data_IF_896799157696
#
_entry.id   IF_896799157696
#
_cell.length_a   1.000
_cell.length_b   1.000
_cell.length_c   1.000
_cell.angle_alpha   90.00
_cell.angle_beta   90.00
_cell.angle_gamma   90.00
#
_symmetry.space_group_name_H-M   'P 1'
#
loop_
_entity.id
_entity.type
_entity.pdbx_description
1 polymer ?
#
# COMPACT_ATOMS: atom_id res chain seq x y z
N UNK A 1 -20.51 12.75 15.13
CA UNK A 1 -20.43 11.98 13.93
C UNK A 1 -18.76 12.59 14.35
N UNK A 2 -18.20 10.59 14.69
CA UNK A 2 -17.02 10.13 15.11
C UNK A 2 -16.47 10.44 13.81
N UNK A 3 -15.05 11.56 13.55
CA UNK A 3 -14.38 11.35 12.26
C UNK A 3 -13.40 10.27 12.49
N UNK A 4 -13.42 8.98 11.71
CA UNK A 4 -12.58 7.35 11.77
C UNK A 4 -11.77 8.36 10.91
N UNK A 5 -10.34 8.56 11.79
CA UNK A 5 -8.91 8.73 11.17
C UNK A 5 -8.76 7.24 10.15
N UNK A 6 -8.69 7.70 8.74
CA UNK A 6 -8.17 6.55 7.60
C UNK A 6 -7.03 5.95 8.26
N UNK A 7 -7.01 4.26 8.33
CA UNK A 7 -6.35 3.35 8.60
C UNK A 7 -5.31 3.45 7.20
N UNK A 8 -3.72 3.10 7.67
CA UNK A 8 -2.77 3.16 6.83
C UNK A 8 -2.97 2.43 5.45
N UNK A 9 -4.31 1.23 5.68
CA UNK A 9 -4.28 0.92 4.67
C UNK A 9 -5.18 1.68 3.38
N UNK A 10 -5.96 2.31 3.90
CA UNK A 10 -6.80 3.39 3.08
C UNK A 10 -6.07 4.59 2.76
N UNK A 11 -5.51 5.16 3.14
CA UNK A 11 -4.34 5.94 2.80
C UNK A 11 -3.61 5.68 1.66
N UNK A 12 -2.72 4.44 1.98
CA UNK A 12 -1.85 3.65 0.77
C UNK A 12 -2.39 3.20 -0.35
N UNK A 13 -3.88 2.96 -0.60
CA UNK A 13 -4.58 2.70 -1.40
C UNK A 13 -5.15 4.27 -2.34
N UNK A 14 -5.00 5.44 -1.04
CA UNK A 14 -5.79 6.53 -1.75
C UNK A 14 -4.46 6.49 -3.19
N UNK A 15 -2.95 7.23 -2.13
CA UNK A 15 -1.42 7.49 -2.81
C UNK A 15 -1.65 6.25 -3.81
N UNK A 16 -1.33 5.13 -3.83
CA UNK A 16 -1.60 4.21 -4.97
C UNK A 16 -2.41 4.74 -6.36
N UNK A 17 -3.75 4.95 -5.89
CA UNK A 17 -4.65 5.52 -7.07
C UNK A 17 -4.54 6.60 -7.77
N UNK A 18 -4.04 7.81 -6.30
CA UNK A 18 -3.47 9.03 -7.26
C UNK A 18 -1.94 9.05 -7.96
N UNK A 19 -0.89 8.29 -7.87
CA UNK A 19 -0.30 7.55 -8.44
C UNK A 19 -0.36 7.19 -9.52
N UNK A 20 -1.64 6.61 -10.10
CA UNK A 20 -2.08 5.92 -11.47
C UNK A 20 -1.49 4.42 -10.79
N UNK A 21 -0.68 4.16 -10.13
CA UNK A 21 -0.54 2.83 -9.91
C UNK A 21 -1.53 1.33 -10.13
N UNK A 22 -2.76 2.13 -9.54
CA UNK A 22 -4.03 1.20 -9.41
C UNK A 22 -5.08 1.98 -10.09
N UNK A 23 -5.64 1.49 -10.91
CA UNK A 23 -7.53 1.70 -11.22
C UNK A 23 -8.76 0.86 -9.81
N UNK A 24 -8.45 -0.05 -9.51
CA UNK A 24 -9.59 -0.39 -8.52
C UNK A 24 -9.25 -0.96 -7.39
N UNK A 25 -10.06 -1.10 -6.36
CA UNK A 25 -9.91 -1.85 -4.88
C UNK A 25 -9.54 -3.31 -5.54
N UNK A 26 -9.82 -3.82 -6.59
CA UNK A 26 -9.42 -5.34 -6.89
C UNK A 26 -8.18 -5.19 -7.49
N UNK A 27 -7.50 -4.30 -8.17
CA UNK A 27 -5.65 -4.01 -8.57
C UNK A 27 -5.12 -3.93 -7.50
N UNK A 28 -5.65 -3.22 -6.47
CA UNK A 28 -4.85 -2.73 -4.94
C UNK A 28 -5.08 -4.38 -4.03
N UNK A 29 -6.17 -5.02 -4.01
CA UNK A 29 -6.06 -6.02 -3.79
C UNK A 29 -4.96 -7.29 -3.82
N UNK A 30 -4.92 -6.99 -5.39
CA UNK A 30 -3.86 -8.22 -6.16
C UNK A 30 -2.64 -7.78 -5.73
N UNK A 31 -2.53 -6.37 -5.87
CA UNK A 31 -0.79 -5.96 -5.62
C UNK A 31 -0.48 -6.41 -4.70
N UNK A 32 -1.22 -6.77 -3.59
CA UNK A 32 -0.77 -6.63 -2.21
C UNK A 32 -0.60 -8.62 -1.78
N UNK A 33 -1.00 -9.21 -3.14
CA UNK A 33 -1.14 -10.57 -3.01
C UNK A 33 -2.29 -11.32 -2.46
N UNK A 34 -3.36 -10.58 -2.31
CA UNK A 34 -4.42 -11.22 -1.88
C UNK A 34 -5.73 -11.31 -2.85
N UNK A 35 -6.31 -11.78 -2.59
CA UNK A 35 -7.45 -12.18 -3.26
C UNK A 35 -8.85 -10.47 -3.21
N UNK A 36 -9.85 -10.39 -4.19
CA UNK A 36 -10.16 -9.43 -4.66
C UNK A 36 -10.65 -8.11 -3.58
N UNK A 37 -11.74 -9.26 -2.95
CA UNK A 37 -12.44 -8.90 -1.73
C UNK A 37 -12.08 -8.57 -0.53
N UNK A 38 -10.18 -8.20 -0.38
CA UNK A 38 -9.76 -8.26 0.85
C UNK A 38 -9.52 -7.03 1.14
N UNK A 39 -9.62 -5.63 0.07
CA UNK A 39 -9.48 -4.56 0.88
C UNK A 39 -10.42 -3.77 0.98
N UNK A 40 -11.62 -4.17 0.79
CA UNK A 40 -13.21 -3.78 1.32
C UNK A 40 -13.68 -4.69 2.34
N UNK A 41 -12.92 -5.81 2.43
CA UNK A 41 -13.47 -6.85 3.95
C UNK A 41 -12.22 -5.24 5.04
N UNK A 42 -11.42 -5.62 4.64
CA UNK A 42 -10.26 -5.33 5.68
C UNK A 42 -10.59 -3.48 6.00
N UNK A 43 -10.91 -2.81 4.90
CA UNK A 43 -11.60 -1.65 5.33
C UNK A 43 -12.61 -1.37 6.28
N UNK A 44 -13.74 -2.32 5.87
CA UNK A 44 -15.15 -2.14 6.80
C UNK A 44 -14.37 -2.42 8.33
N UNK A 45 -13.80 -3.78 8.33
CA UNK A 45 -13.43 -4.15 9.63
C UNK A 45 -12.09 -3.33 10.46
N UNK A 46 -12.05 -2.17 9.94
CA UNK A 46 -10.89 -1.51 10.48
C UNK A 46 -9.41 -1.83 10.44
N UNK A 47 -9.16 -2.81 9.90
CA UNK A 47 -8.16 -4.16 9.87
C UNK A 47 -6.86 -3.16 9.47
N UNK A 48 -5.47 -3.21 10.12
CA UNK A 48 -4.38 -2.64 9.45
C UNK A 48 -4.14 -4.11 8.31
N UNK A 49 -3.27 -2.85 7.56
CA UNK A 49 -2.02 -3.95 6.33
C UNK A 49 -1.29 -4.84 7.23
N UNK A 50 -1.10 -6.09 7.06
CA UNK A 50 -0.27 -7.00 7.67
C UNK A 50 1.47 -6.90 7.16
N UNK A 51 2.21 -6.95 7.57
CA UNK A 51 3.46 -6.56 7.43
C UNK A 51 3.81 -7.47 6.22
N UNK A 52 3.25 -8.71 5.54
CA UNK A 52 3.46 -9.40 4.40
C UNK A 52 3.08 -8.53 3.20
N UNK A 53 1.69 -8.34 3.33
CA UNK A 53 0.80 -7.09 2.43
C UNK A 53 1.72 -6.37 2.04
N UNK A 54 2.59 -5.46 2.73
CA UNK A 54 3.28 -4.31 3.08
C UNK A 54 3.96 -4.43 2.55
N UNK A 55 4.85 -5.60 2.43
CA UNK A 55 6.42 -5.93 1.66
C UNK A 55 5.68 -6.40 0.37
N UNK A 56 4.78 -7.08 0.04
CA UNK A 56 4.31 -7.31 -1.56
C UNK A 56 4.25 -6.18 -2.08
N UNK A 57 3.32 -5.23 -1.44
CA UNK A 57 2.56 -3.82 -1.85
C UNK A 57 3.92 -3.00 -2.39
N UNK A 58 5.26 -3.59 -1.81
CA UNK A 58 6.13 -2.01 -1.60
C UNK A 58 7.37 -3.02 -3.08
N UNK A 59 7.32 -4.33 -3.39
CA UNK A 59 8.30 -5.16 -4.67
C UNK A 59 6.88 -4.41 -5.54
N UNK A 60 5.84 -4.68 -5.81
CA UNK A 60 4.75 -4.68 -6.56
C UNK A 60 5.16 -2.89 -7.11
N UNK A 61 4.91 -2.15 -6.26
CA UNK A 61 4.97 -0.83 -6.59
C UNK A 61 6.45 -0.34 -7.40
N UNK A 62 7.46 -0.77 -6.55
CA UNK A 62 8.87 -0.60 -7.22
C UNK A 62 8.53 -1.48 -8.72
N UNK A 63 8.07 -2.56 -8.42
CA UNK A 63 8.18 -3.20 -10.80
C UNK A 63 7.69 -2.33 -11.27
N UNK A 64 6.40 -2.05 -11.03
CA UNK A 64 5.49 -1.86 -11.94
C UNK A 64 6.38 0.15 -12.26
N UNK A 65 6.54 0.75 -11.31
CA UNK A 65 7.35 2.23 -11.12
C UNK A 65 8.51 2.20 -12.35
N UNK A 66 9.46 0.74 -12.77
CA UNK A 66 10.24 0.83 -13.51
C UNK A 66 9.69 0.43 -14.46
N UNK A 67 8.62 -0.32 -14.75
CA UNK A 67 8.09 -1.21 -16.40
C UNK A 67 7.07 -0.32 -16.61
N UNK A 68 6.27 0.18 -15.94
CA UNK A 68 4.81 0.77 -16.89
C UNK A 68 4.35 2.03 -16.59
N UNK A 69 5.20 2.73 -15.10
CA UNK A 69 4.31 3.77 -15.16
C UNK A 69 5.51 5.34 -15.80
N UNK A 70 4.57 6.48 -16.14
CA UNK A 70 5.70 7.64 -16.55
C UNK A 70 6.88 8.05 -16.18
N UNK A 71 7.59 8.54 -16.63
CA UNK A 71 9.23 9.10 -15.63
C UNK A 71 8.41 10.07 -15.03
N UNK A 72 7.71 10.87 -15.16
CA UNK A 72 7.33 11.94 -13.89
C UNK A 72 6.72 11.54 -12.95
N UNK A 73 5.85 10.14 -12.93
CA UNK A 73 5.70 9.32 -11.71
C UNK A 73 6.44 8.61 -11.24
N UNK A 74 7.40 8.21 -11.76
CA UNK A 74 8.15 6.96 -11.24
C UNK A 74 8.87 7.30 -9.71
N UNK A 75 9.49 8.40 -9.69
CA UNK A 75 10.15 8.83 -8.56
C UNK A 75 9.22 9.09 -7.06
N UNK A 76 7.92 9.10 -7.60
CA UNK A 76 7.06 9.23 -6.21
C UNK A 76 6.96 8.02 -5.88
N UNK A 77 6.03 6.99 -6.66
CA UNK A 77 6.06 5.67 -6.83
C UNK A 77 7.04 5.27 -6.09
N UNK A 78 8.29 5.09 -6.44
CA UNK A 78 9.71 4.40 -6.41
C UNK A 78 9.89 5.30 -4.49
N UNK A 79 9.87 6.23 -4.30
CA UNK A 79 9.64 6.65 -2.45
C UNK A 79 8.36 6.21 -2.03
N UNK A 80 7.56 6.12 -2.59
CA UNK A 80 6.40 5.35 -1.66
C UNK A 80 6.70 4.18 -1.42
N UNK A 81 7.08 2.80 -2.42
CA UNK A 81 7.77 2.01 -1.75
C UNK A 81 8.69 1.69 -0.97
N UNK A 82 9.77 2.60 -0.75
CA UNK A 82 10.96 2.96 0.46
C UNK A 82 10.24 3.48 1.47
N UNK A 83 9.40 4.35 1.73
CA UNK A 83 8.54 4.90 2.62
C UNK A 83 7.61 3.37 3.44
N UNK A 84 7.60 2.52 2.58
CA UNK A 84 6.71 1.78 2.69
C UNK A 84 7.25 0.55 4.02
N UNK A 85 8.47 0.67 3.02
CA UNK A 85 9.57 -0.29 3.82
C UNK A 85 9.88 -0.01 5.02
N UNK A 86 10.57 1.40 5.02
CA UNK A 86 11.03 1.99 6.31
C UNK A 86 9.68 1.87 7.62
N UNK A 87 8.69 2.58 6.87
CA UNK A 87 7.40 2.22 8.10
C UNK A 87 7.23 0.53 8.58
N UNK A 88 7.63 -0.83 7.93
CA UNK A 88 7.67 -1.72 8.21
C UNK A 88 8.79 -2.06 9.16
N UNK A 89 9.96 -1.62 8.96
CA UNK A 89 11.13 -2.03 9.70
C UNK A 89 11.01 -1.50 11.36
N UNK A 90 10.49 0.19 10.95
CA UNK A 90 10.31 1.07 12.04
C UNK A 90 9.55 0.10 13.29
N UNK A 91 8.50 -0.68 12.98
CA UNK A 91 7.71 -1.03 13.16
C UNK A 91 7.78 -3.04 14.34
N UNK A 92 8.53 -3.36 13.24
CA UNK A 92 9.47 -4.48 13.81
C UNK A 92 10.16 -4.32 14.58
N UNK A 93 11.19 -3.25 14.49
CA UNK A 93 12.31 -2.94 15.34
C UNK A 93 11.77 -2.80 16.95
N UNK A 94 10.51 -1.81 17.14
CA UNK A 94 9.59 -1.70 18.09
C UNK A 94 8.93 -2.67 18.82
N UNK A 95 8.59 -3.75 18.13
CA UNK A 95 8.17 -5.01 18.69
C UNK A 95 9.36 -5.80 19.48
N UNK A 96 10.45 -5.94 19.31
CA UNK A 96 11.63 -6.67 19.48
C UNK A 96 12.38 -5.93 20.79
N UNK A 97 11.48 -4.73 21.08
CA UNK A 97 11.71 -4.13 22.61
C UNK A 97 10.65 -4.92 23.84
#
# INVERSE_FOLDING_TARGET
MTIKTPTLLTKLFGQCKSLGIVKSQYEFSRLCGRQQSWYSASKCRNVQISTDAAVTLSVMIEKRAREELPEDIRPYALNLSRLLLETIKEKAEVTRC
#
